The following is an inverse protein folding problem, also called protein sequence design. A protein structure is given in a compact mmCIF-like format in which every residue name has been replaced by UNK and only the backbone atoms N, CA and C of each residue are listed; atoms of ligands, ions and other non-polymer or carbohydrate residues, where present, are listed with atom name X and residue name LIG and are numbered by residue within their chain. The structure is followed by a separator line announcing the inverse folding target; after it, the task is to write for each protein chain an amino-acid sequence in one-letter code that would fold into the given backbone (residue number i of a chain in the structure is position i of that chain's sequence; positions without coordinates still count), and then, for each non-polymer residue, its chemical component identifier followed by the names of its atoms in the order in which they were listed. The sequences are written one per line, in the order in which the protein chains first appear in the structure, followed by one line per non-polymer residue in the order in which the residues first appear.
data_IF_744046628546
#
_entry.id   IF_744046628546
#
_cell.length_a   1.000
_cell.length_b   1.000
_cell.length_c   1.000
_cell.angle_alpha   90.00
_cell.angle_beta   90.00
_cell.angle_gamma   90.00
#
_symmetry.space_group_name_H-M   'P 1'
#
loop_
_entity.id
_entity.type
_entity.pdbx_description
1 polymer ?
#
# COMPACT_ATOMS: atom_id res chain seq x y z
N UNK A 1 11.87 -1.02 -5.87
CA UNK A 1 10.42 -1.40 -5.06
C UNK A 1 9.98 0.31 -4.45
N UNK A 2 8.76 0.28 -4.40
CA UNK A 2 8.18 1.79 -3.79
C UNK A 2 7.27 1.03 -3.05
N UNK A 3 7.59 1.94 -1.62
CA UNK A 3 6.81 1.78 -0.54
C UNK A 3 5.81 3.00 -0.89
N UNK A 4 4.03 2.99 -0.36
CA UNK A 4 3.17 4.11 -0.21
C UNK A 4 3.05 4.01 1.16
N UNK A 5 3.29 4.82 2.14
CA UNK A 5 2.68 5.03 2.93
C UNK A 5 1.03 5.51 2.32
N UNK A 6 -0.27 5.27 3.36
CA UNK A 6 -1.48 5.42 3.35
C UNK A 6 -1.77 4.82 1.64
N UNK A 7 -1.29 4.02 1.29
CA UNK A 7 -1.64 3.31 -0.15
C UNK A 7 -2.88 2.95 -0.46
N UNK A 8 -3.79 2.27 1.21
CA UNK A 8 -5.29 1.79 1.09
C UNK A 8 -6.27 2.94 1.09
N UNK A 9 -5.62 4.34 1.60
CA UNK A 9 -6.75 5.88 1.17
C UNK A 9 -6.75 5.43 0.17
N UNK A 10 -8.44 7.14 0.41
CA UNK A 10 -8.25 7.67 -1.31
C UNK A 10 -7.44 7.78 -2.35
N UNK A 11 -6.65 8.43 -1.95
CA UNK A 11 -5.23 9.66 -3.09
C UNK A 11 -4.54 8.17 -3.05
N UNK A 12 -4.36 7.85 -2.02
CA UNK A 12 -2.93 6.56 -1.76
C UNK A 12 -3.50 5.27 -3.05
N UNK A 13 -4.75 4.35 -2.84
CA UNK A 13 -4.90 3.87 -3.69
C UNK A 13 -5.06 3.77 -5.76
N UNK A 14 -5.59 5.47 -5.99
CA UNK A 14 -5.37 5.75 -7.15
C UNK A 14 -3.77 5.71 -7.64
N UNK A 15 -2.79 6.22 -6.64
CA UNK A 15 -1.16 5.93 -6.99
C UNK A 15 -0.68 4.60 -6.92
N UNK A 16 -1.03 3.87 -6.00
CA UNK A 16 -0.51 2.07 -6.48
C UNK A 16 -1.02 1.98 -7.71
N UNK A 17 -2.31 1.77 -8.05
CA UNK A 17 -2.63 1.30 -9.27
C UNK A 17 -2.05 1.87 -10.14
N UNK A 18 -2.11 3.25 -10.23
CA UNK A 18 -0.72 3.51 -11.28
C UNK A 18 0.58 3.04 -11.47
N UNK A 19 1.08 3.05 -10.59
CA UNK A 19 2.53 2.43 -10.20
C UNK A 19 2.28 1.06 -10.51
N UNK A 20 1.26 0.28 -10.32
CA UNK A 20 1.53 -1.27 -10.38
C UNK A 20 0.93 -1.12 -12.09
N UNK A 21 -0.02 -0.15 -12.87
CA UNK A 21 -0.13 -0.09 -14.58
C UNK A 21 1.28 0.04 -14.89
N UNK A 22 1.92 0.81 -14.62
CA UNK A 22 3.53 0.89 -15.18
C UNK A 22 4.50 -0.11 -14.99
N UNK A 23 4.06 -0.88 -14.13
CA UNK A 23 4.98 -2.49 -14.08
C UNK A 23 5.81 -2.35 -12.74
N UNK A 24 5.38 -1.45 -11.90
CA UNK A 24 6.33 -0.77 -10.80
C UNK A 24 6.08 -2.31 -9.53
N UNK A 25 7.28 -2.41 -8.68
CA UNK A 25 6.71 -3.29 -7.77
C UNK A 25 6.31 -2.58 -6.32
N UNK A 26 5.61 -2.49 -6.11
CA UNK A 26 4.79 -1.76 -5.15
C UNK A 26 4.34 -2.35 -3.98
N UNK A 27 4.49 -1.86 -2.51
CA UNK A 27 4.70 -1.79 -1.28
C UNK A 27 3.47 -1.05 -1.10
N UNK A 28 2.66 -1.29 -0.28
CA UNK A 28 1.78 -0.44 0.92
C UNK A 28 1.84 -0.72 2.28
N UNK A 29 2.42 0.48 2.93
CA UNK A 29 2.18 0.41 4.27
C UNK A 29 0.93 -0.02 5.03
N UNK A 30 0.62 -0.42 5.82
CA UNK A 30 -0.94 -0.35 6.40
C UNK A 30 -0.85 -0.55 8.25
N UNK A 31 -1.18 0.37 9.07
CA UNK A 31 -0.99 0.24 10.29
C UNK A 31 -2.26 -0.72 11.14
N UNK A 32 -3.41 -1.26 9.75
CA UNK A 32 -4.38 -2.26 9.92
C UNK A 32 -4.05 -3.13 9.34
N UNK A 33 -3.55 -4.36 9.00
CA UNK A 33 -3.58 -5.41 8.14
C UNK A 33 -4.63 -5.70 7.77
N UNK A 34 -5.42 -6.63 8.96
CA UNK A 34 -6.95 -7.63 9.05
C UNK A 34 -8.12 -6.72 8.02
N UNK A 35 -7.82 -5.47 8.08
CA UNK A 35 -8.87 -4.94 7.21
C UNK A 35 -8.61 -4.27 5.83
N UNK A 36 -7.52 -4.36 5.34
CA UNK A 36 -6.45 -3.60 4.42
C UNK A 36 -6.38 -4.39 3.41
N UNK A 37 -5.67 -5.78 3.68
CA UNK A 37 -4.27 -6.87 3.01
C UNK A 37 -5.26 -6.80 2.11
N UNK A 38 -6.53 -7.53 1.67
CA UNK A 38 -7.52 -7.73 0.20
C UNK A 38 -7.67 -6.87 -0.40
N UNK A 39 -7.89 -5.58 0.24
CA UNK A 39 -7.80 -4.10 -0.87
C UNK A 39 -6.94 -4.07 -1.09
N UNK A 40 -5.32 -3.90 -0.55
CA UNK A 40 -4.16 -3.78 -1.25
C UNK A 40 -4.18 -4.77 -2.50
N UNK A 41 -4.17 -5.84 -2.04
CA UNK A 41 -3.62 -7.17 -2.77
C UNK A 41 -4.38 -7.51 -3.96
N UNK A 42 -5.83 -6.72 -4.11
CA UNK A 42 -6.65 -6.73 -5.30
C UNK A 42 -5.50 -5.77 -5.96
N UNK A 43 -5.17 -4.79 -5.67
CA UNK A 43 -4.73 -3.86 -6.65
C UNK A 43 -2.76 -3.97 -7.00
N UNK A 44 -2.92 -5.01 -6.84
CA UNK A 44 -1.34 -5.94 -7.60
C UNK A 44 -0.39 -5.38 -6.26
N UNK A 45 -0.64 -4.92 -5.26
CA UNK A 45 0.79 -4.38 -4.22
C UNK A 45 0.57 -5.45 -3.24
N UNK A 46 1.63 -5.68 -2.52
CA UNK A 46 1.95 -6.09 -1.12
C UNK A 46 1.86 -5.06 0.19
N UNK A 47 0.92 -5.95 1.11
CA UNK A 47 0.58 -4.79 2.15
C UNK A 47 1.78 -5.91 3.00
N UNK A 48 2.39 -4.83 3.98
CA UNK A 48 3.36 -4.36 4.51
C UNK A 48 2.54 -3.54 6.03
N UNK A 49 2.56 -4.73 7.37
CA UNK A 49 2.37 -3.99 8.63
C UNK A 49 3.49 -2.85 9.03
N UNK A 50 2.85 -1.57 9.37
CA UNK A 50 3.91 -0.54 9.72
C UNK A 50 2.96 0.85 10.26
N UNK A 51 3.58 1.73 11.01
CA UNK A 51 2.78 2.91 10.54
C UNK A 51 3.99 3.72 10.88
N UNK A 52 3.34 5.21 10.08
CA UNK A 52 4.42 6.46 10.20
C UNK A 52 4.23 7.46 10.89
N UNK A 53 3.55 6.83 12.07
CA UNK A 53 3.85 7.63 13.19
C UNK A 53 5.14 6.64 14.01
N UNK A 54 5.42 5.59 14.00
CA UNK A 54 6.01 4.48 14.68
C UNK A 54 7.42 4.74 14.42
N UNK A 55 8.92 5.23 15.10
CA UNK A 55 9.59 5.02 14.56
C UNK A 55 10.61 4.03 14.46
N UNK A 56 10.42 2.88 15.53
CA UNK A 56 10.66 1.75 15.64
C UNK A 56 10.29 0.79 16.97
#
# INVERSE_FOLDING_TARGET
MILVAGGSGFIGSAVVRRLVELGADVSVMTAHPDGTSEKIHSMGARAVPGDVLDPG
#
